data_IF_438311407834
#
_entry.id   IF_438311407834
#
_cell.length_a   1.000
_cell.length_b   1.000
_cell.length_c   1.000
_cell.angle_alpha   90.00
_cell.angle_beta   90.00
_cell.angle_gamma   90.00
#
_symmetry.space_group_name_H-M   'P 1'
#
loop_
_entity.id
_entity.type
_entity.pdbx_description
1 polymer ?
#
# COMPACT_ATOMS: atom_id res chain seq x y z
N UNK A 1 -11.95 -18.99 7.96
CA UNK A 1 -11.30 -18.59 9.13
C UNK A 1 -10.87 -17.60 7.90
N UNK A 2 -10.67 -15.77 7.91
CA UNK A 2 -10.77 -14.84 7.61
C UNK A 2 -9.22 -14.75 7.57
N UNK A 3 -8.60 -14.29 6.28
CA UNK A 3 -7.13 -13.89 5.72
C UNK A 3 -7.27 -12.30 5.62
N UNK A 4 -6.51 -12.01 6.08
CA UNK A 4 -6.16 -10.44 6.17
C UNK A 4 -4.93 -9.96 6.13
N UNK A 5 -5.02 -9.14 4.86
CA UNK A 5 -3.37 -8.52 4.36
C UNK A 5 -3.10 -7.47 5.05
N UNK A 6 -2.15 -7.22 5.84
CA UNK A 6 -1.66 -6.45 6.53
C UNK A 6 -0.60 -5.10 6.08
N UNK A 7 -0.71 -3.85 5.70
CA UNK A 7 0.85 -2.95 5.06
C UNK A 7 0.68 -2.05 5.73
N UNK A 8 2.13 -1.77 5.50
CA UNK A 8 2.24 0.13 5.85
C UNK A 8 3.08 0.63 5.49
N UNK A 9 3.84 1.93 5.34
CA UNK A 9 4.54 2.89 4.89
C UNK A 9 4.69 2.72 3.54
N UNK A 10 3.50 3.00 2.40
CA UNK A 10 3.65 3.31 0.98
C UNK A 10 4.85 4.21 0.21
N UNK A 11 4.45 5.68 0.94
CA UNK A 11 5.19 6.82 0.82
C UNK A 11 4.74 7.18 -0.31
N UNK A 12 3.71 7.28 -0.99
CA UNK A 12 2.82 7.74 -2.10
C UNK A 12 3.18 8.91 -2.43
N UNK A 13 3.89 9.05 -3.57
CA UNK A 13 4.15 10.59 -3.94
C UNK A 13 4.87 10.23 -5.39
N UNK A 14 4.40 12.08 -6.75
CA UNK A 14 5.19 12.03 -7.59
C UNK A 14 6.43 12.24 -8.02
N UNK A 15 6.76 12.11 -6.53
CA UNK A 15 8.56 12.59 -6.61
C UNK A 15 9.24 11.05 -7.18
N UNK A 16 10.48 11.03 -7.19
CA UNK A 16 11.90 9.70 -7.68
C UNK A 16 11.62 8.51 -6.71
N UNK A 17 11.36 9.55 -5.44
CA UNK A 17 11.30 8.57 -3.99
C UNK A 17 10.25 7.50 -4.15
N UNK A 18 9.08 7.77 -4.57
CA UNK A 18 8.02 6.61 -4.41
C UNK A 18 8.69 5.77 -5.08
N UNK A 19 8.49 4.40 -4.44
CA UNK A 19 8.83 2.72 -4.70
C UNK A 19 7.61 2.22 -5.32
N UNK A 20 7.33 3.09 -6.50
CA UNK A 20 6.06 2.14 -7.57
C UNK A 20 5.99 0.47 -7.77
N UNK A 21 7.62 -0.05 -8.05
CA UNK A 21 7.63 -1.54 -8.02
C UNK A 21 7.33 -2.47 -7.10
N UNK A 22 7.52 -2.06 -5.94
CA UNK A 22 7.44 -2.66 -4.38
C UNK A 22 6.04 -2.38 -4.16
N UNK A 23 5.37 -1.15 -4.39
CA UNK A 23 3.85 -1.29 -3.97
C UNK A 23 2.71 -2.15 -5.62
N UNK A 24 3.02 -1.97 -6.28
CA UNK A 24 2.52 -2.99 -7.47
C UNK A 24 2.83 -4.26 -7.17
N UNK A 25 4.13 -5.00 -6.49
CA UNK A 25 3.98 -5.96 -6.25
C UNK A 25 3.06 -6.65 -5.93
N UNK A 26 3.14 -5.66 -4.04
CA UNK A 26 2.01 -6.08 -2.90
C UNK A 26 0.76 -6.13 -3.09
N UNK A 27 0.68 -5.45 -4.63
CA UNK A 27 -1.11 -5.02 -4.89
C UNK A 27 -1.31 -5.81 -5.20
N UNK A 28 -0.79 -6.44 -6.42
CA UNK A 28 -0.82 -7.82 -7.27
C UNK A 28 -1.01 -8.60 -6.83
N UNK A 29 -0.53 -9.21 -5.58
CA UNK A 29 -0.66 -10.06 -4.70
C UNK A 29 -1.76 -10.59 -4.27
N UNK A 30 -2.15 -9.20 -3.25
CA UNK A 30 -3.13 -8.96 -2.41
C UNK A 30 -4.38 -8.92 -3.46
N UNK A 31 -4.22 -8.58 -4.57
CA UNK A 31 -5.56 -8.39 -5.42
C UNK A 31 -5.58 -10.14 -6.21
N UNK A 32 -4.34 -10.68 -6.00
CA UNK A 32 -4.64 -12.51 -6.77
C UNK A 32 -5.07 -13.41 -5.58
N UNK A 33 -4.96 -12.84 -4.50
CA UNK A 33 -5.08 -13.74 -3.28
C UNK A 33 -6.43 -13.78 -3.02
N UNK A 34 -6.93 -14.72 -1.97
CA UNK A 34 -7.92 -14.68 -1.02
C UNK A 34 -8.32 -14.39 0.09
N UNK A 35 -8.10 -12.56 0.37
CA UNK A 35 -7.65 -12.47 1.25
C UNK A 35 -9.26 -11.80 1.19
N UNK A 36 -9.60 -11.51 2.58
CA UNK A 36 -10.96 -11.07 3.14
C UNK A 36 -11.06 -9.67 3.72
N UNK A 37 -9.80 -9.48 3.87
CA UNK A 37 -9.69 -7.79 4.70
C UNK A 37 -8.23 -7.15 4.25
N UNK A 38 -8.52 -6.13 3.79
CA UNK A 38 -6.85 -5.31 3.61
C UNK A 38 -6.82 -4.65 4.83
N UNK A 39 -5.49 -4.35 5.40
CA UNK A 39 -5.78 -3.05 6.41
C UNK A 39 -3.80 -3.17 6.44
N UNK A 40 -4.76 -1.38 6.10
CA UNK A 40 -3.11 -0.40 5.88
C UNK A 40 -2.77 0.65 7.40
N UNK A 41 -1.51 0.23 7.93
CA UNK A 41 -1.73 1.30 9.06
C UNK A 41 -1.01 2.66 9.33
N UNK A 42 -0.22 2.96 8.32
CA UNK A 42 -0.35 4.29 8.19
C UNK A 42 0.84 4.65 7.48
N UNK A 43 1.32 6.46 6.98
CA UNK A 43 2.04 6.21 6.30
C UNK A 43 1.90 6.09 4.45
N UNK A 44 0.51 6.11 4.12
CA UNK A 44 0.33 5.88 2.87
C UNK A 44 0.63 6.85 2.03
N UNK A 45 0.94 7.99 1.98
CA UNK A 45 1.32 9.17 1.14
C UNK A 45 2.79 10.20 1.81
N UNK A 46 3.56 10.37 0.99
CA UNK A 46 4.61 11.00 1.57
C UNK A 46 4.73 11.82 1.91
N UNK A 47 3.58 13.20 1.40
CA UNK A 47 3.27 14.29 2.19
C UNK A 47 1.73 14.27 2.10
N UNK A 48 0.91 15.21 3.02
CA UNK A 48 -0.25 15.44 2.95
C UNK A 48 -0.70 16.44 1.56
N UNK A 49 -1.79 16.72 1.86
CA UNK A 49 -2.57 18.06 0.97
C UNK A 49 -1.74 19.12 1.32
N UNK A 50 -0.94 20.33 0.24
CA UNK A 50 -0.56 21.06 0.78
C UNK A 50 -1.78 22.35 0.63
N UNK A 51 -2.22 23.40 1.83
CA UNK A 51 -2.77 24.37 1.67
C UNK A 51 -2.83 25.04 0.43
#
# INVERSE_FOLDING_TARGET
MIKIAHISDTHITQEPAFKSYAYDLIVNEINRSDFDLVIHTGDVTNQGLKE
#
